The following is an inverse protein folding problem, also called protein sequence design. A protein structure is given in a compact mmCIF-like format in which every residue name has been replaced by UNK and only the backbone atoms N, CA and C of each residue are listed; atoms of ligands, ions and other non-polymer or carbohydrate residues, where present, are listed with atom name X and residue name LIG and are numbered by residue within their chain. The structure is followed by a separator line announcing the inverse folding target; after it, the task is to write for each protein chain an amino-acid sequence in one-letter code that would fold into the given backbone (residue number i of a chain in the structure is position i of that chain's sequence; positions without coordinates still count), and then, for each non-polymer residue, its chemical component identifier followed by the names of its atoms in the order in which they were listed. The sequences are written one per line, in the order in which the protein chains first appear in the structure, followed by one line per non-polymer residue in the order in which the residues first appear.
data_IF_463697427144
#
_entry.id   IF_463697427144
#
_cell.length_a   1.000
_cell.length_b   1.000
_cell.length_c   1.000
_cell.angle_alpha   90.00
_cell.angle_beta   90.00
_cell.angle_gamma   90.00
#
_symmetry.space_group_name_H-M   'P 1'
#
loop_
_entity.id
_entity.type
_entity.pdbx_description
1 polymer ?
#
# COMPACT_ATOMS: atom_id res chain seq x y z
N UNK A 1 -27.96 3.72 32.12
CA UNK A 1 -28.63 2.55 31.88
C UNK A 1 -27.93 1.38 32.47
N UNK A 2 -28.38 0.18 32.65
CA UNK A 2 -27.78 -0.74 33.68
C UNK A 2 -27.84 -1.80 32.31
N UNK A 3 -26.35 -2.28 32.49
CA UNK A 3 -25.77 -3.05 31.12
C UNK A 3 -26.78 -4.23 31.40
N UNK A 4 -27.17 -4.80 30.15
CA UNK A 4 -28.50 -6.08 30.72
C UNK A 4 -27.52 -7.38 31.13
N UNK A 5 -27.89 -8.24 31.94
CA UNK A 5 -26.59 -9.54 32.42
C UNK A 5 -26.35 -10.40 31.03
N UNK A 6 -26.79 -10.24 29.67
CA UNK A 6 -26.10 -11.04 28.65
C UNK A 6 -25.04 -10.45 28.13
N UNK A 7 -25.08 -9.15 28.13
CA UNK A 7 -24.15 -8.40 27.84
C UNK A 7 -22.89 -7.93 28.69
N UNK A 8 -23.14 -7.91 29.90
CA UNK A 8 -22.51 -8.85 30.85
C UNK A 8 -21.46 -9.59 30.65
N UNK A 9 -22.03 -10.90 30.31
CA UNK A 9 -21.38 -12.09 30.16
C UNK A 9 -20.93 -12.21 28.66
N UNK A 10 -21.16 -11.26 27.49
CA UNK A 10 -20.58 -11.45 26.58
C UNK A 10 -18.75 -10.31 27.03
N UNK A 11 -18.86 -9.32 27.51
CA UNK A 11 -17.86 -8.37 27.81
C UNK A 11 -16.87 -9.71 28.87
N UNK A 12 -17.73 -10.08 30.03
CA UNK A 12 -16.66 -10.96 30.72
C UNK A 12 -15.73 -12.18 29.86
N UNK A 13 -16.38 -12.44 29.14
CA UNK A 13 -15.99 -13.38 28.08
C UNK A 13 -15.25 -12.76 26.86
N UNK A 14 -15.18 -11.62 26.64
CA UNK A 14 -13.99 -10.91 25.76
C UNK A 14 -12.93 -10.35 26.43
N UNK A 15 -13.19 -9.90 27.52
CA UNK A 15 -11.92 -9.75 28.52
C UNK A 15 -10.86 -10.75 28.85
N UNK A 16 -11.73 -12.12 29.24
CA UNK A 16 -11.11 -13.45 29.43
C UNK A 16 -10.36 -13.86 28.25
N UNK A 17 -11.22 -13.99 27.29
CA UNK A 17 -9.92 -13.89 25.86
C UNK A 17 -8.99 -13.37 25.78
N UNK A 18 -9.31 -11.92 26.27
CA UNK A 18 -8.03 -10.56 25.78
C UNK A 18 -7.20 -11.20 27.08
N UNK A 19 -6.88 -11.71 28.24
CA UNK A 19 -6.33 -11.92 28.97
C UNK A 19 -5.36 -13.45 28.78
N UNK A 20 -6.18 -14.25 27.99
CA UNK A 20 -5.59 -15.41 27.82
C UNK A 20 -4.96 -15.48 26.37
N UNK A 21 -5.09 -14.41 25.33
CA UNK A 21 -4.13 -13.77 24.47
C UNK A 21 -2.76 -13.18 24.22
N UNK A 22 -3.40 -12.16 25.51
CA UNK A 22 -1.92 -11.51 26.55
C UNK A 22 -1.07 -12.33 26.97
N UNK A 23 -1.38 -13.61 27.61
CA UNK A 23 -0.70 -14.30 28.69
C UNK A 23 -0.02 -15.44 27.53
N UNK A 24 -0.40 -15.28 26.32
CA UNK A 24 -0.25 -16.60 25.60
C UNK A 24 1.28 -15.99 24.49
N UNK A 25 0.82 -14.39 24.02
CA UNK A 25 1.53 -13.65 23.38
C UNK A 25 3.43 -13.21 24.21
N UNK A 26 2.69 -13.32 26.06
CA UNK A 26 4.27 -13.36 26.91
C UNK A 26 4.98 -14.71 26.80
N UNK A 27 4.14 -15.64 26.82
CA UNK A 27 4.77 -17.01 26.66
C UNK A 27 5.25 -17.08 25.18
N UNK A 28 4.91 -16.98 23.83
CA UNK A 28 5.66 -17.04 23.10
C UNK A 28 6.99 -16.01 22.87
N UNK A 29 6.90 -14.41 23.70
CA UNK A 29 7.73 -13.89 23.80
C UNK A 29 8.79 -14.17 24.16
N UNK A 30 8.56 -15.06 25.73
CA UNK A 30 9.94 -15.75 26.01
C UNK A 30 10.46 -16.96 25.95
N UNK A 31 9.78 -17.37 25.18
CA UNK A 31 10.07 -19.12 24.13
C UNK A 31 10.78 -18.83 22.82
N UNK A 32 10.87 -17.64 21.99
CA UNK A 32 11.28 -16.96 21.39
C UNK A 32 12.57 -17.81 21.06
N UNK A 33 12.89 -17.81 19.60
CA UNK A 33 14.28 -18.97 19.33
C UNK A 33 15.00 -17.99 18.13
N UNK A 34 14.74 -17.20 17.79
CA UNK A 34 14.92 -15.60 16.93
C UNK A 34 14.17 -14.27 16.76
N UNK A 35 14.84 -13.60 16.17
CA UNK A 35 14.29 -11.82 15.84
C UNK A 35 13.02 -12.21 15.08
N UNK A 36 12.68 -13.34 14.50
CA UNK A 36 11.65 -13.53 13.61
C UNK A 36 10.67 -14.42 13.95
N UNK A 37 10.51 -15.09 15.01
CA UNK A 37 10.13 -16.12 15.48
C UNK A 37 8.65 -16.42 14.94
N UNK A 38 7.94 -16.90 14.27
CA UNK A 38 6.71 -17.14 13.80
C UNK A 38 5.64 -17.57 15.07
N UNK A 39 5.86 -18.16 15.79
CA UNK A 39 5.13 -18.40 17.31
C UNK A 39 4.83 -17.34 17.43
N UNK A 40 5.61 -15.89 17.88
CA UNK A 40 5.12 -14.33 18.52
C UNK A 40 4.37 -13.82 17.55
N UNK A 41 4.85 -14.08 16.47
CA UNK A 41 3.68 -13.17 15.04
C UNK A 41 2.42 -13.43 15.56
N UNK A 42 2.46 -14.85 15.28
CA UNK A 42 0.70 -15.99 15.39
C UNK A 42 0.35 -15.34 16.84
N UNK A 43 1.05 -15.17 17.92
CA UNK A 43 0.04 -15.35 19.09
C UNK A 43 0.47 -13.42 19.12
N UNK A 44 0.84 -12.84 18.57
CA UNK A 44 0.72 -10.81 18.30
C UNK A 44 -0.52 -10.85 17.91
N UNK A 45 -0.38 -11.49 16.37
CA UNK A 45 -2.10 -10.94 15.54
C UNK A 45 -3.18 -11.62 16.43
N UNK A 46 -2.99 -12.79 16.78
CA UNK A 46 -4.32 -13.61 18.06
C UNK A 46 -4.34 -12.21 19.05
N UNK A 47 -3.18 -11.62 19.83
CA UNK A 47 -3.71 -10.52 20.49
C UNK A 47 -4.41 -9.68 20.10
N UNK A 48 -3.99 -8.99 18.87
CA UNK A 48 -4.59 -7.94 18.46
C UNK A 48 -5.94 -8.21 18.03
N UNK A 49 -6.30 -8.88 17.58
CA UNK A 49 -7.76 -9.69 16.90
C UNK A 49 -8.71 -9.34 18.39
N UNK A 50 -8.46 -9.54 19.19
CA UNK A 50 -8.72 -10.31 20.50
C UNK A 50 -8.90 -9.03 21.11
N UNK A 51 -7.96 -8.14 21.18
CA UNK A 51 -8.25 -6.78 21.74
C UNK A 51 -9.25 -5.81 21.35
N UNK A 52 -9.18 -5.41 19.77
CA UNK A 52 -9.90 -4.84 18.94
C UNK A 52 -11.46 -5.23 19.38
N UNK A 53 -11.71 -6.69 19.47
CA UNK A 53 -12.93 -6.96 19.38
C UNK A 53 -13.05 -6.95 20.70
N UNK A 54 -12.61 -6.78 22.07
CA UNK A 54 -12.77 -6.14 23.29
C UNK A 54 -13.17 -4.40 23.43
N UNK A 55 -12.12 -4.06 22.28
CA UNK A 55 -12.23 -2.62 22.74
C UNK A 55 -14.01 -2.30 22.09
N UNK A 56 -14.67 -2.67 20.66
CA UNK A 56 -15.55 -2.49 20.11
C UNK A 56 -16.85 -2.84 21.29
N UNK A 57 -16.48 -3.99 21.50
CA UNK A 57 -17.42 -4.63 22.03
C UNK A 57 -17.97 -3.52 23.48
N UNK A 58 -16.67 -3.31 24.08
CA UNK A 58 -16.64 -2.15 25.30
C UNK A 58 -17.45 -1.06 24.55
N UNK A 59 -16.82 -0.28 23.43
CA UNK A 59 -17.97 0.70 23.08
C UNK A 59 -19.26 0.29 23.13
N UNK A 60 -19.80 -0.54 21.79
CA UNK A 60 -21.10 -0.38 22.13
C UNK A 60 -21.95 -1.00 23.03
N UNK A 61 -21.55 -1.39 23.79
CA UNK A 61 -22.11 -1.57 25.49
C UNK A 61 -22.02 -0.19 26.50
N UNK A 62 -21.06 0.36 26.26
CA UNK A 62 -20.57 1.35 27.46
C UNK A 62 -20.43 2.63 27.00
N UNK A 63 -20.16 2.68 25.58
CA UNK A 63 -19.66 3.84 25.07
C UNK A 63 -18.59 4.38 25.64
N UNK A 64 -17.40 3.73 25.81
CA UNK A 64 -15.49 3.74 26.76
C UNK A 64 -14.92 2.99 25.60
N UNK A 65 -13.99 3.02 25.67
CA UNK A 65 -13.02 2.48 25.02
C UNK A 65 -11.76 2.28 25.76
N UNK A 66 -10.35 1.66 25.50
CA UNK A 66 -9.24 1.05 26.13
C UNK A 66 -8.50 2.95 25.67
N UNK A 67 -7.30 2.44 26.31
CA UNK A 67 -6.37 3.58 25.99
C UNK A 67 -5.41 3.11 24.82
N UNK A 68 -5.73 1.97 24.26
CA UNK A 68 -4.38 1.20 23.40
C UNK A 68 -5.19 1.73 22.47
N UNK A 69 -3.78 2.16 21.08
CA UNK A 69 -3.88 2.49 19.65
C UNK A 69 -3.41 1.38 19.29
N UNK A 70 -4.47 0.50 18.10
CA UNK A 70 -3.86 -0.35 17.11
C UNK A 70 -3.26 0.61 15.83
N UNK A 71 -2.20 0.35 15.34
CA UNK A 71 -1.95 0.97 13.89
C UNK A 71 -2.49 0.32 13.08
N UNK A 72 -3.59 1.07 12.37
CA UNK A 72 -4.10 0.47 11.14
C UNK A 72 -3.07 -0.85 10.45
N UNK A 73 -3.13 -1.59 10.36
CA UNK A 73 -2.80 -2.56 9.53
C UNK A 73 -3.15 -2.01 8.07
N UNK A 74 -1.91 -1.66 6.94
CA UNK A 74 -2.64 -2.06 5.71
C UNK A 74 -3.09 -3.04 5.30
N UNK A 75 -4.53 -2.97 4.39
CA UNK A 75 -5.26 -4.49 4.72
C UNK A 75 -4.51 -5.78 4.21
N UNK A 76 -3.87 -6.31 5.16
CA UNK A 76 -3.33 -7.77 5.67
C UNK A 76 -4.01 -8.31 4.83
N UNK A 77 -5.67 -8.50 4.88
CA UNK A 77 -6.46 -9.33 4.48
C UNK A 77 -6.51 -9.95 2.86
N UNK A 78 -5.83 -9.97 2.58
CA UNK A 78 -5.21 -10.92 0.59
C UNK A 78 -5.23 -12.06 1.95
N UNK A 79 -6.35 -12.74 2.12
CA UNK A 79 -6.34 -14.61 2.31
C UNK A 79 -6.27 -14.74 1.39
N UNK A 80 -5.15 -15.60 1.01
CA UNK A 80 -4.55 -16.42 -0.29
C UNK A 80 -5.99 -17.55 0.14
N UNK A 81 -7.28 -17.85 -0.47
CA UNK A 81 -8.08 -18.40 -0.08
C UNK A 81 -7.39 -19.84 -0.39
N UNK A 82 -6.04 -20.13 -1.29
CA UNK A 82 -5.51 -21.84 -0.70
C UNK A 82 -4.12 -21.38 -1.40
N UNK A 83 -3.09 -21.50 0.17
CA UNK A 83 -1.40 -21.29 0.04
C UNK A 83 -1.34 -22.26 -1.46
N UNK A 84 -2.13 -23.76 -1.73
CA UNK A 84 -1.38 -24.56 -2.64
C UNK A 84 -1.82 -23.81 -4.29
N UNK A 85 -2.73 -23.03 -4.12
CA UNK A 85 -3.24 -22.51 -5.77
C UNK A 85 -2.08 -21.84 -6.75
N UNK A 86 -1.14 -22.18 -7.03
CA UNK A 86 -0.56 -21.49 -8.27
C UNK A 86 -1.30 -20.73 -9.02
N UNK A 87 -1.14 -19.00 -9.11
CA UNK A 87 -2.19 -18.43 -10.47
C UNK A 87 -1.36 -18.97 -11.83
N UNK A 88 -1.70 -18.89 -12.42
CA UNK A 88 -1.32 -19.26 -14.04
C UNK A 88 -1.13 -18.27 -14.84
N UNK A 89 -1.49 -16.89 -14.26
CA UNK A 89 -1.48 -15.66 -14.69
C UNK A 89 -1.30 -14.49 -13.81
N UNK A 90 -0.75 -13.39 -13.96
CA UNK A 90 -0.70 -12.62 -13.33
C UNK A 90 -0.79 -10.57 -13.53
N UNK A 91 -1.55 -9.89 -12.93
CA UNK A 91 -1.36 -8.70 -13.72
C UNK A 91 -0.92 -7.66 -12.38
N UNK A 92 0.01 -6.68 -13.04
CA UNK A 92 0.80 -5.93 -11.86
C UNK A 92 0.57 -4.49 -12.26
N UNK A 93 -0.10 -4.16 -11.45
CA UNK A 93 -0.42 -2.60 -11.75
C UNK A 93 0.30 -1.06 -10.62
N UNK A 94 0.75 -0.62 -10.99
CA UNK A 94 1.88 0.46 -10.31
C UNK A 94 1.04 1.95 -10.66
N UNK A 95 0.64 2.23 -9.06
CA UNK A 95 0.47 4.17 -9.05
C UNK A 95 1.64 4.74 -8.50
N UNK A 96 2.33 5.65 -9.07
CA UNK A 96 2.86 7.03 -8.40
C UNK A 96 2.51 7.74 -8.18
N UNK A 97 2.16 8.84 -7.22
CA UNK A 97 1.94 9.92 -7.34
C UNK A 97 2.84 11.12 -6.83
N UNK A 98 2.99 12.10 -7.67
CA UNK A 98 4.19 13.18 -7.74
C UNK A 98 3.43 14.51 -8.10
N UNK A 99 4.00 15.31 -7.16
CA UNK A 99 3.61 16.93 -7.43
C UNK A 99 5.19 17.55 -8.10
N UNK A 100 4.27 18.38 -8.77
CA UNK A 100 5.66 19.03 -9.79
C UNK A 100 6.36 20.46 -8.79
N UNK A 101 6.84 20.19 -8.29
CA UNK A 101 7.43 21.46 -6.91
C UNK A 101 8.02 22.56 -8.38
N UNK A 102 8.79 21.95 -9.36
CA UNK A 102 9.52 22.76 -10.32
C UNK A 102 8.95 22.30 -11.62
N UNK A 103 8.30 23.44 -12.65
CA UNK A 103 8.50 23.44 -13.58
C UNK A 103 8.77 23.46 -14.82
N UNK A 104 9.81 24.55 -14.36
CA UNK A 104 11.13 25.07 -15.37
C UNK A 104 12.43 23.44 -15.49
N UNK A 105 12.29 22.97 -14.83
CA UNK A 105 13.30 22.22 -13.92
C UNK A 105 12.84 20.46 -14.87
N UNK A 106 11.27 20.40 -15.24
CA UNK A 106 10.46 19.58 -15.39
C UNK A 106 10.73 19.57 -17.03
N UNK A 107 10.63 20.71 -17.67
CA UNK A 107 10.68 21.50 -18.84
C UNK A 107 12.02 20.89 -19.68
N UNK A 108 13.04 21.23 -18.54
CA UNK A 108 14.49 20.90 -19.25
C UNK A 108 14.59 19.64 -19.34
N UNK A 109 14.28 18.70 -18.55
CA UNK A 109 14.54 16.76 -18.22
C UNK A 109 13.86 16.34 -19.19
N UNK A 110 12.67 16.56 -19.18
CA UNK A 110 11.92 16.33 -20.99
C UNK A 110 12.18 16.85 -21.72
N UNK A 111 13.05 18.03 -22.47
CA UNK A 111 13.94 18.17 -23.73
C UNK A 111 14.84 17.30 -23.51
N UNK A 112 16.08 17.01 -22.43
CA UNK A 112 17.10 15.91 -22.28
C UNK A 112 17.02 15.04 -22.81
N UNK A 113 15.31 14.37 -22.21
CA UNK A 113 15.43 12.95 -23.11
C UNK A 113 14.79 13.01 -24.18
N UNK A 114 14.34 13.92 -24.59
CA UNK A 114 13.68 14.42 -26.13
C UNK A 114 15.28 14.11 -26.85
N UNK A 115 16.50 14.77 -26.40
CA UNK A 115 17.38 14.92 -27.07
C UNK A 115 18.54 13.33 -27.35
N UNK A 116 17.99 12.47 -26.34
CA UNK A 116 18.55 11.07 -25.85
C UNK A 116 17.88 9.95 -27.07
N UNK A 117 16.16 10.10 -27.63
CA UNK A 117 15.90 9.52 -28.45
C UNK A 117 16.02 10.41 -29.90
N UNK A 118 15.89 11.50 -30.17
CA UNK A 118 16.35 11.74 -31.56
C UNK A 118 17.56 12.93 -31.48
N UNK A 119 18.71 11.80 -31.29
CA UNK A 119 20.22 12.74 -31.48
C UNK A 119 20.49 13.26 -32.39
N UNK A 120 19.79 13.36 -33.62
CA UNK A 120 19.63 13.88 -35.17
C UNK A 120 18.77 15.10 -34.93
N UNK A 121 17.65 15.34 -34.42
CA UNK A 121 17.52 16.39 -34.49
C UNK A 121 18.12 17.65 -33.69
N UNK A 122 17.58 19.46 -33.98
CA UNK A 122 18.43 20.09 -33.44
C UNK A 122 17.42 20.45 -32.31
N UNK A 123 18.26 21.27 -31.23
CA UNK A 123 17.92 21.39 -29.97
C UNK A 123 16.21 22.26 -30.09
N UNK A 124 15.86 22.78 -30.94
CA UNK A 124 15.00 23.67 -31.04
C UNK A 124 13.46 22.53 -30.98
N UNK A 125 13.90 21.72 -31.65
CA UNK A 125 12.62 20.77 -32.26
C UNK A 125 12.27 19.66 -30.43
N UNK A 126 13.50 19.83 -29.58
CA UNK A 126 13.33 19.08 -28.51
C UNK A 126 12.23 20.49 -27.34
N UNK A 127 12.61 22.01 -27.57
CA UNK A 127 11.98 23.05 -26.99
C UNK A 127 10.15 23.07 -27.69
N UNK A 128 10.03 22.90 -29.07
CA UNK A 128 8.79 22.72 -29.70
C UNK A 128 8.17 21.83 -29.05
N UNK A 129 8.50 20.37 -28.85
CA UNK A 129 7.99 19.28 -28.48
C UNK A 129 7.46 19.18 -27.41
N UNK A 130 8.68 19.63 -26.28
CA UNK A 130 8.22 19.93 -24.97
C UNK A 130 8.18 21.33 -24.08
N UNK A 131 7.09 21.59 -24.84
CA UNK A 131 6.15 22.97 -24.38
C UNK A 131 5.10 23.26 -22.94
N UNK A 132 5.30 21.56 -22.58
CA UNK A 132 4.37 21.47 -21.43
C UNK A 132 4.47 20.84 -20.33
N UNK A 133 4.26 20.54 -19.24
CA UNK A 133 4.77 19.54 -18.31
C UNK A 133 4.35 18.11 -18.50
N UNK A 134 3.22 17.90 -19.41
CA UNK A 134 2.42 16.55 -19.40
C UNK A 134 3.27 15.93 -20.97
N UNK A 135 3.90 16.84 -21.51
CA UNK A 135 5.39 16.41 -22.83
C UNK A 135 5.97 16.08 -21.89
N UNK A 136 6.63 16.97 -21.30
CA UNK A 136 7.78 16.10 -20.45
C UNK A 136 7.88 14.94 -19.81
N UNK A 137 6.93 14.54 -19.05
CA UNK A 137 6.75 13.59 -18.44
C UNK A 137 6.74 12.43 -19.58
N UNK A 138 5.42 12.78 -20.67
CA UNK A 138 5.71 12.09 -21.78
C UNK A 138 7.09 11.12 -22.42
N UNK A 139 7.74 12.48 -22.29
CA UNK A 139 9.49 12.01 -23.43
C UNK A 139 10.05 11.16 -22.22
N UNK A 140 10.05 11.73 -20.88
CA UNK A 140 10.95 10.65 -19.61
C UNK A 140 10.44 9.49 -19.78
N UNK A 141 8.86 9.16 -19.99
CA UNK A 141 8.69 7.71 -19.40
C UNK A 141 8.81 7.07 -21.09
N UNK A 142 9.20 7.73 -22.06
CA UNK A 142 9.43 6.88 -23.44
C UNK A 142 11.06 6.96 -23.42
N UNK A 143 11.73 7.79 -22.67
CA UNK A 143 13.26 7.34 -22.84
C UNK A 143 13.65 6.38 -21.96
N UNK A 144 12.98 6.63 -20.44
CA UNK A 144 13.55 5.86 -19.63
C UNK A 144 12.59 4.73 -18.81
N UNK A 145 10.96 4.84 -19.06
CA UNK A 145 9.97 3.85 -18.94
C UNK A 145 9.87 4.68 -17.08
N UNK A 146 9.04 3.68 -16.68
CA UNK A 146 8.04 4.64 -15.20
C UNK A 146 9.40 4.36 -14.22
N UNK A 147 10.01 3.09 -14.20
CA UNK A 147 11.45 3.22 -13.14
C UNK A 147 12.55 4.40 -13.31
N UNK A 148 12.49 4.31 -14.60
CA UNK A 148 13.83 5.51 -15.07
C UNK A 148 13.31 7.07 -14.58
N UNK A 149 11.90 7.04 -15.14
CA UNK A 149 10.86 8.59 -14.28
C UNK A 149 11.91 8.66 -13.27
N UNK A 150 11.16 7.71 -12.18
CA UNK A 150 10.92 7.43 -10.40
C UNK A 150 12.84 8.11 -10.17
N UNK A 151 14.05 6.99 -10.60
CA UNK A 151 15.46 7.31 -10.23
C UNK A 151 15.51 8.80 -10.32
N UNK A 152 14.70 9.35 -11.56
CA UNK A 152 14.96 10.79 -11.96
C UNK A 152 14.14 12.13 -11.47
N UNK A 153 13.00 11.65 -10.53
CA UNK A 153 11.74 12.75 -10.65
C UNK A 153 12.22 14.15 -9.54
N UNK A 154 13.01 13.44 -8.60
CA UNK A 154 13.51 15.06 -7.74
C UNK A 154 14.82 15.85 -8.41
N UNK A 155 15.56 15.49 -9.30
CA UNK A 155 16.40 15.84 -10.31
C UNK A 155 15.23 16.56 -11.13
N UNK A 156 14.28 16.34 -11.64
CA UNK A 156 13.45 16.44 -13.13
C UNK A 156 12.45 17.66 -12.10
N UNK A 157 12.43 17.78 -10.66
CA UNK A 157 11.41 18.84 -10.30
C UNK A 157 10.10 17.99 -9.93
N UNK A 158 10.14 16.86 -9.67
CA UNK A 158 8.71 16.43 -9.49
C UNK A 158 9.48 15.84 -7.58
N UNK A 159 8.40 15.72 -6.94
CA UNK A 159 8.58 15.43 -5.44
C UNK A 159 7.68 14.12 -5.46
N UNK A 160 8.00 13.18 -5.40
CA UNK A 160 7.52 11.74 -4.62
C UNK A 160 6.35 12.27 -3.81
N UNK A 161 5.08 11.47 -3.56
CA UNK A 161 3.83 11.75 -2.64
C UNK A 161 3.73 9.89 -2.18
N UNK A 162 3.90 9.05 -2.71
CA UNK A 162 3.76 7.86 -2.78
C UNK A 162 3.82 7.04 -3.85
N UNK A 163 3.08 5.80 -3.68
CA UNK A 163 2.47 5.07 -4.79
C UNK A 163 1.91 3.68 -4.03
N UNK A 164 1.42 3.16 -4.91
CA UNK A 164 1.08 1.58 -4.50
C UNK A 164 1.31 0.68 -5.59
N UNK A 165 1.64 -0.66 -5.25
CA UNK A 165 1.79 -1.46 -6.23
C UNK A 165 0.65 -2.79 -5.73
N UNK A 166 0.07 -3.05 -7.14
CA UNK A 166 -1.03 -4.40 -6.90
C UNK A 166 -0.65 -5.18 -7.36
N UNK A 167 -0.36 -6.60 -7.06
CA UNK A 167 -0.27 -7.77 -8.30
C UNK A 167 -1.50 -8.27 -7.39
N UNK A 168 -1.95 -8.91 -8.97
CA UNK A 168 -3.65 -9.54 -8.87
C UNK A 168 -3.17 -10.97 -9.89
N UNK A 169 -3.95 -12.01 -9.26
CA UNK A 169 -3.87 -13.41 -10.26
C UNK A 169 -5.16 -12.74 -11.45
N UNK A 170 -4.91 -13.21 -12.54
CA UNK A 170 -5.71 -12.94 -13.67
C UNK A 170 -6.33 -14.51 -14.21
N UNK A 171 -7.93 -14.15 -14.29
CA UNK A 171 -9.07 -15.21 -14.72
C UNK A 171 -8.60 -15.23 -16.28
N UNK A 172 -8.47 -17.02 -16.86
CA UNK A 172 -8.51 -17.25 -18.33
C UNK A 172 -9.80 -16.61 -19.26
N UNK A 173 -9.18 -15.57 -19.87
CA UNK A 173 -10.11 -14.63 -20.62
C UNK A 173 -10.36 -13.07 -20.73
N UNK A 174 -9.65 -12.81 -19.13
CA UNK A 174 -9.43 -11.48 -18.90
C UNK A 174 -8.23 -11.00 -20.12
N UNK A 175 -7.11 -11.50 -20.64
CA UNK A 175 -6.27 -10.90 -21.31
C UNK A 175 -6.83 -9.78 -22.10
N UNK A 176 -7.79 -10.01 -22.85
CA UNK A 176 -8.55 -8.97 -23.50
C UNK A 176 -8.94 -7.57 -22.77
N UNK A 177 -8.79 -7.12 -21.89
CA UNK A 177 -9.00 -6.17 -21.22
C UNK A 177 -7.79 -5.31 -20.67
N UNK A 178 -6.90 -5.98 -20.66
CA UNK A 178 -5.68 -5.46 -20.60
C UNK A 178 -5.66 -4.66 -21.90
N UNK A 179 -5.37 -4.50 -22.83
CA UNK A 179 -5.20 -3.77 -23.88
C UNK A 179 -6.26 -2.55 -24.29
N UNK A 180 -7.91 -2.70 -23.79
CA UNK A 180 -9.11 -2.02 -24.13
C UNK A 180 -9.17 -0.50 -23.02
N UNK A 181 -9.02 -1.37 -21.61
CA UNK A 181 -9.43 -0.70 -20.50
C UNK A 181 -8.64 -1.58 -19.42
N UNK A 182 -7.24 -1.17 -19.06
CA UNK A 182 -5.93 -2.00 -18.27
C UNK A 182 -6.92 -2.01 -16.91
N UNK A 183 -6.76 -0.89 -16.84
CA UNK A 183 -7.54 -0.90 -14.92
C UNK A 183 -8.83 -1.15 -14.78
N UNK A 184 -9.93 -1.82 -15.61
CA UNK A 184 -10.89 -2.27 -15.26
C UNK A 184 -10.85 -3.42 -14.41
N UNK A 185 -9.37 -4.03 -14.72
CA UNK A 185 -9.02 -5.40 -14.11
C UNK A 185 -8.63 -5.41 -12.64
N UNK A 186 -8.44 -4.05 -12.35
CA UNK A 186 -8.37 -3.88 -10.83
C UNK A 186 -9.37 -4.17 -9.78
N UNK A 187 -9.42 -5.36 -9.21
CA UNK A 187 -10.16 -6.17 -8.66
C UNK A 187 -9.74 -6.42 -7.40
N UNK A 188 -10.43 -5.50 -6.31
CA UNK A 188 -9.44 -5.86 -4.79
C UNK A 188 -9.66 -7.67 -4.18
N UNK A 189 -10.73 -8.37 -4.75
CA UNK A 189 -10.74 -9.92 -4.85
C UNK A 189 -10.32 -10.56 -5.55
N UNK A 190 -9.53 -10.09 -6.32
CA UNK A 190 -8.47 -10.78 -7.12
C UNK A 190 -6.76 -10.26 -6.52
N UNK A 191 -6.95 -9.24 -5.89
CA UNK A 191 -5.40 -9.00 -5.39
C UNK A 191 -4.76 -10.61 -4.88
N UNK A 192 -3.54 -10.60 -5.29
CA UNK A 192 -2.84 -11.56 -4.29
C UNK A 192 -1.38 -10.58 -3.38
N UNK A 193 -0.97 -9.65 -3.77
CA UNK A 193 -0.66 -8.72 -3.02
C UNK A 193 -1.00 -7.28 -3.29
N UNK A 194 -0.66 -6.69 -2.23
CA UNK A 194 -0.83 -5.06 -2.03
C UNK A 194 0.70 -4.30 -1.56
N UNK A 195 1.44 -3.59 -1.42
CA UNK A 195 2.61 -2.58 -1.37
C UNK A 195 2.45 -1.01 -1.12
N UNK A 196 2.15 -0.55 -0.29
CA UNK A 196 2.15 0.62 0.12
C UNK A 196 3.12 1.32 0.12
N UNK A 197 3.82 2.51 -0.65
CA UNK A 197 4.50 3.10 -0.52
C UNK A 197 4.24 4.88 0.25
N UNK A 198 4.52 5.01 1.25
CA UNK A 198 4.11 6.09 2.20
C UNK A 198 5.25 7.20 2.59
N UNK A 199 5.36 8.65 1.75
CA UNK A 199 6.53 9.14 1.77
C UNK A 199 6.41 10.09 3.03
N UNK A 200 6.96 10.21 4.45
CA UNK A 200 6.19 11.17 5.52
C UNK A 200 7.04 12.54 5.15
N UNK A 201 6.56 13.72 5.21
CA UNK A 201 7.32 14.86 5.01
C UNK A 201 7.25 14.94 6.31
N UNK A 202 8.49 15.92 6.78
CA UNK A 202 9.17 16.19 7.84
C UNK A 202 8.41 16.81 8.67
N UNK A 203 7.20 18.12 8.34
CA UNK A 203 6.12 19.01 8.38
C UNK A 203 4.91 17.88 9.63
N UNK A 204 4.89 17.13 10.09
CA UNK A 204 3.76 16.10 10.96
C UNK A 204 4.35 15.14 11.81
N UNK A 205 4.95 16.26 13.08
CA UNK A 205 5.03 15.92 14.35
C UNK A 205 3.93 16.62 15.35
N UNK A 206 3.14 16.30 15.73
CA UNK A 206 1.86 17.18 16.49
C UNK A 206 2.94 17.70 17.80
#
# INVERSE_FOLDING_TARGET
MTTPPHDIERLQSALDDLTDALEAHLQASLARTGESDPAVQVAYSRLRNVADRYDDLLFELTDEVTPWEFPEEPPTDLEFEDPSSEPGLVGVLVRRDYEIDDTDALLVSGREAYGELYPRDPEESAVADVSHPGRALYQMLHAYGVDGLDERAEDAGLRPRGGTVWVQALVPGDEGTLTSDPFAVADEELLVYRVDEVIHTDDEVP
#
